data_IF_835825433538
#
_entry.id   IF_835825433538
#
_cell.length_a   1.000
_cell.length_b   1.000
_cell.length_c   1.000
_cell.angle_alpha   90.00
_cell.angle_beta   90.00
_cell.angle_gamma   90.00
#
_symmetry.space_group_name_H-M   'P 1'
#
loop_
_entity.id
_entity.type
_entity.pdbx_description
1 polymer ?
#
# COMPACT_ATOMS: atom_id res chain seq x y z
N UNK A 1 -26.10 -13.00 -13.00
CA UNK A 1 -25.94 -11.29 -13.38
C UNK A 1 -24.33 -11.65 -13.10
N UNK A 2 -23.83 -9.88 -13.85
CA UNK A 2 -22.32 -10.17 -13.78
C UNK A 2 -21.92 -9.65 -12.74
N UNK A 3 -21.07 -10.30 -11.93
CA UNK A 3 -20.32 -9.64 -10.91
C UNK A 3 -19.24 -8.65 -11.40
N UNK A 4 -19.01 -7.77 -10.38
CA UNK A 4 -18.33 -6.65 -10.89
C UNK A 4 -17.42 -6.12 -9.55
N UNK A 5 -16.20 -6.34 -9.34
CA UNK A 5 -15.16 -5.96 -8.80
C UNK A 5 -14.35 -4.74 -9.23
N UNK A 6 -13.79 -4.30 -7.91
CA UNK A 6 -13.24 -3.09 -8.45
C UNK A 6 -11.54 -3.34 -7.25
N UNK A 7 -10.25 -3.12 -8.40
CA UNK A 7 -8.93 -3.89 -7.76
C UNK A 7 -8.39 -2.49 -8.21
N UNK A 8 -7.90 -1.55 -7.21
CA UNK A 8 -7.25 -0.36 -6.96
C UNK A 8 -5.75 -0.54 -6.98
N UNK A 9 -4.53 -0.16 -7.56
CA UNK A 9 -3.19 -0.77 -7.55
C UNK A 9 -2.33 0.23 -7.14
N UNK A 10 -1.41 0.23 -6.24
CA UNK A 10 -0.42 0.94 -6.51
C UNK A 10 0.44 0.97 -7.44
N UNK A 11 1.32 2.08 -7.87
CA UNK A 11 2.05 1.62 -9.16
C UNK A 11 3.17 1.49 -9.47
N UNK A 12 3.97 1.08 -8.55
CA UNK A 12 5.36 0.58 -8.49
C UNK A 12 4.95 -1.21 -8.50
N UNK A 13 5.86 -1.41 -9.32
CA UNK A 13 6.24 -2.91 -10.23
C UNK A 13 6.27 -3.47 -8.88
N UNK A 14 6.60 -3.86 -8.11
CA UNK A 14 6.74 -5.00 -7.31
C UNK A 14 5.20 -5.35 -6.65
N UNK A 15 4.18 -3.82 -6.82
CA UNK A 15 2.92 -4.19 -6.12
C UNK A 15 2.12 -4.88 -7.68
N UNK A 16 2.12 -4.23 -8.29
CA UNK A 16 1.48 -4.17 -10.03
C UNK A 16 1.62 -5.36 -9.97
N UNK A 17 2.88 -5.97 -10.47
CA UNK A 17 3.06 -7.42 -10.96
C UNK A 17 2.18 -8.77 -10.49
N UNK A 18 2.13 -8.59 -9.12
CA UNK A 18 1.87 -10.01 -8.21
C UNK A 18 0.19 -9.23 -8.64
N UNK A 19 -0.68 -8.03 -8.81
CA UNK A 19 -1.74 -7.65 -8.58
C UNK A 19 -2.27 -7.69 -9.85
N UNK A 20 -1.69 -7.99 -10.65
CA UNK A 20 -1.99 -8.34 -12.31
C UNK A 20 -2.21 -9.56 -12.39
N UNK A 21 -1.48 -10.37 -11.73
CA UNK A 21 -2.03 -12.03 -11.38
C UNK A 21 -2.84 -12.04 -11.05
N UNK A 22 -3.41 -11.49 -9.94
CA UNK A 22 -4.35 -11.50 -8.97
C UNK A 22 -5.65 -11.14 -10.20
N UNK A 23 -5.83 -10.54 -10.79
CA UNK A 23 -7.02 -10.31 -11.58
C UNK A 23 -7.10 -11.13 -12.81
N UNK A 24 -5.87 -11.68 -13.32
CA UNK A 24 -5.93 -12.52 -14.39
C UNK A 24 -6.88 -13.90 -13.02
N UNK A 25 -6.39 -14.45 -12.38
CA UNK A 25 -6.95 -15.83 -11.82
C UNK A 25 -8.11 -15.49 -11.20
N UNK A 26 -8.83 -14.56 -10.72
CA UNK A 26 -9.69 -14.31 -10.29
C UNK A 26 -10.57 -14.29 -11.17
N UNK A 27 -10.30 -13.66 -12.60
CA UNK A 27 -11.03 -13.37 -13.98
C UNK A 27 -11.46 -14.84 -14.40
N UNK A 28 -10.23 -15.48 -14.46
CA UNK A 28 -10.30 -17.03 -14.82
C UNK A 28 -10.75 -18.19 -14.38
N UNK A 29 -11.49 -17.89 -12.81
CA UNK A 29 -11.66 -18.81 -11.61
C UNK A 29 -13.21 -18.24 -12.00
N UNK A 30 -13.67 -17.19 -11.91
CA UNK A 30 -14.97 -16.45 -12.13
C UNK A 30 -15.39 -16.36 -13.21
N UNK A 31 -16.13 -17.38 -13.74
CA UNK A 31 -16.28 -16.47 -15.35
C UNK A 31 -17.32 -15.41 -15.25
N UNK A 32 -18.80 -15.11 -14.60
CA UNK A 32 -19.44 -14.08 -14.22
C UNK A 32 -18.74 -12.77 -14.04
N UNK A 33 -17.30 -12.78 -13.64
CA UNK A 33 -16.55 -12.08 -13.16
C UNK A 33 -16.42 -10.68 -14.19
N UNK A 34 -16.66 -9.71 -13.78
CA UNK A 34 -16.13 -8.60 -14.33
C UNK A 34 -15.20 -7.46 -13.53
N UNK A 35 -13.67 -7.21 -14.03
CA UNK A 35 -12.57 -6.73 -13.24
C UNK A 35 -12.69 -5.00 -13.63
N UNK A 36 -12.74 -4.36 -12.80
CA UNK A 36 -12.27 -2.83 -13.20
C UNK A 36 -10.63 -2.29 -12.06
N UNK A 37 -10.09 -2.54 -13.22
CA UNK A 37 -8.21 -2.07 -12.46
C UNK A 37 -7.80 -1.69 -12.60
N UNK A 38 -8.20 -0.65 -11.51
CA UNK A 38 -7.62 0.89 -11.59
C UNK A 38 -6.23 0.71 -11.09
N UNK A 39 -5.03 1.86 -12.24
CA UNK A 39 -4.22 2.11 -12.04
C UNK A 39 -3.33 3.18 -12.62
N UNK A 40 -2.35 3.70 -12.03
CA UNK A 40 -1.83 4.50 -12.46
C UNK A 40 -1.40 4.64 -14.04
N UNK A 41 -1.95 6.17 -14.74
CA UNK A 41 -1.73 6.01 -16.30
C UNK A 41 -0.34 5.73 -17.22
N UNK A 42 0.62 6.38 -16.16
CA UNK A 42 2.26 5.87 -16.58
C UNK A 42 2.67 4.41 -16.69
N UNK A 43 1.99 3.39 -16.01
CA UNK A 43 2.26 1.90 -15.76
C UNK A 43 0.93 1.54 -16.49
N UNK A 44 0.05 1.67 -17.01
CA UNK A 44 -1.23 1.08 -17.45
C UNK A 44 -0.96 0.21 -18.18
N UNK A 45 -0.10 0.30 -19.69
CA UNK A 45 0.34 -0.44 -20.39
C UNK A 45 1.47 -1.76 -20.04
N UNK A 46 2.15 -1.38 -19.10
CA UNK A 46 2.70 -2.38 -18.58
C UNK A 46 2.35 -3.19 -17.92
N UNK A 47 1.04 -2.80 -17.43
CA UNK A 47 0.06 -3.89 -16.25
C UNK A 47 -0.79 -4.63 -17.60
N UNK A 48 -1.07 -4.18 -18.53
CA UNK A 48 -2.21 -4.44 -19.53
C UNK A 48 -0.87 -5.93 -19.99
N UNK A 49 -0.14 -5.68 -20.78
CA UNK A 49 1.57 -6.41 -21.01
C UNK A 49 1.24 -7.55 -20.20
N UNK A 50 1.64 -6.98 -19.07
CA UNK A 50 1.83 -8.09 -17.42
C UNK A 50 0.63 -9.37 -17.34
N UNK A 51 -0.84 -8.61 -17.45
CA UNK A 51 -1.86 -9.41 -17.40
C UNK A 51 -2.21 -10.45 -19.27
N UNK A 52 -1.35 -9.93 -19.83
CA UNK A 52 -1.73 -10.48 -21.04
C UNK A 52 -0.72 -12.13 -21.56
N UNK A 53 0.60 -11.30 -20.11
CA UNK A 53 1.56 -12.47 -20.37
C UNK A 53 0.78 -14.40 -19.20
N UNK A 54 0.49 -13.50 -17.94
CA UNK A 54 -0.42 -14.30 -17.58
C UNK A 54 -1.60 -15.00 -17.88
N UNK A 55 -2.57 -14.53 -18.60
CA UNK A 55 -3.46 -15.19 -19.42
C UNK A 55 -2.86 -15.85 -20.39
N UNK A 56 -1.90 -15.37 -21.41
CA UNK A 56 -1.26 -16.80 -22.01
C UNK A 56 -0.77 -18.12 -21.23
N UNK A 57 0.14 -17.95 -20.52
CA UNK A 57 0.70 -18.97 -19.26
C UNK A 57 -0.83 -19.87 -18.73
N UNK A 58 -1.82 -18.93 -18.56
CA UNK A 58 -2.94 -19.83 -17.98
C UNK A 58 -3.68 -20.33 -19.16
N UNK A 59 -3.48 -20.13 -20.23
CA UNK A 59 -4.18 -20.94 -21.45
C UNK A 59 -5.46 -20.31 -22.10
N UNK A 60 -5.72 -19.17 -21.10
CA UNK A 60 -7.19 -18.95 -21.24
C UNK A 60 -7.19 -16.86 -21.91
N UNK A 61 -6.89 -16.58 -22.72
CA UNK A 61 -6.65 -14.95 -23.12
C UNK A 61 -7.82 -14.49 -23.34
N UNK A 62 -8.77 -15.05 -23.47
CA UNK A 62 -10.20 -14.60 -23.47
C UNK A 62 -10.77 -13.93 -22.33
N UNK A 63 -10.07 -14.21 -20.71
CA UNK A 63 -10.21 -13.45 -19.72
C UNK A 63 -9.98 -12.22 -19.64
N UNK A 64 -8.96 -11.67 -20.54
CA UNK A 64 -8.51 -10.20 -20.64
C UNK A 64 -9.56 -9.24 -20.93
N UNK A 65 -10.78 -9.96 -22.02
CA UNK A 65 -12.01 -9.18 -22.81
C UNK A 65 -12.87 -8.71 -20.73
N UNK A 66 -12.35 -9.31 -19.61
CA UNK A 66 -13.30 -9.26 -18.73
C UNK A 66 -12.64 -7.87 -17.70
N UNK A 67 -11.02 -8.17 -17.85
CA UNK A 67 -10.52 -7.16 -17.31
C UNK A 67 -10.21 -5.85 -17.80
N UNK A 68 -10.76 -4.65 -17.21
CA UNK A 68 -10.74 -3.30 -18.13
C UNK A 68 -10.09 -3.00 -16.65
N UNK A 69 -8.66 -2.24 -17.39
CA UNK A 69 -7.29 -1.50 -17.04
C UNK A 69 -7.54 -0.28 -17.17
N UNK A 70 -7.84 0.40 -16.56
CA UNK A 70 -8.35 1.71 -16.06
C UNK A 70 -7.46 2.52 -15.68
N UNK A 71 -7.08 3.86 -16.43
CA UNK A 71 -5.75 4.32 -16.07
C UNK A 71 -6.19 5.75 -15.45
N UNK A 72 -5.99 5.82 -14.30
CA UNK A 72 -6.32 6.71 -13.08
C UNK A 72 -5.27 7.47 -12.16
N UNK A 73 -4.91 8.90 -13.14
CA UNK A 73 -3.74 9.61 -11.63
C UNK A 73 -2.50 9.43 -12.98
N UNK A 74 -1.55 10.11 -12.58
CA UNK A 74 0.17 10.27 -13.11
C UNK A 74 1.02 10.67 -11.78
N UNK A 75 0.97 9.38 -10.67
CA UNK A 75 1.96 10.37 -9.85
C UNK A 75 3.53 9.98 -9.99
N UNK A 76 3.37 8.95 -10.96
CA UNK A 76 5.21 9.05 -11.29
C UNK A 76 5.74 10.09 -11.76
N UNK A 77 4.76 10.72 -12.95
CA UNK A 77 5.10 11.90 -13.74
C UNK A 77 5.35 13.13 -13.02
N UNK A 78 5.46 13.02 -11.83
CA UNK A 78 6.07 14.21 -10.89
C UNK A 78 7.26 13.99 -10.43
N UNK A 79 7.96 12.39 -11.05
CA UNK A 79 8.88 11.88 -9.81
C UNK A 79 10.26 11.70 -10.99
N UNK A 80 11.01 12.63 -10.98
CA UNK A 80 12.36 12.85 -12.10
C UNK A 80 13.36 12.12 -10.89
N UNK A 81 14.24 11.85 -11.71
CA UNK A 81 15.94 11.25 -11.13
C UNK A 81 16.39 12.11 -10.05
N UNK A 82 16.33 13.42 -9.94
CA UNK A 82 16.26 13.85 -8.79
C UNK A 82 15.97 14.39 -7.64
N UNK A 83 14.28 13.88 -8.27
CA UNK A 83 13.76 13.39 -6.91
C UNK A 83 13.09 12.51 -6.45
N UNK A 84 13.34 11.32 -7.22
CA UNK A 84 13.83 10.09 -7.12
C UNK A 84 14.97 9.96 -5.66
N UNK A 85 15.92 10.27 -6.17
CA UNK A 85 17.17 10.54 -5.59
C UNK A 85 16.65 10.97 -4.00
N UNK A 86 16.10 12.13 -3.61
CA UNK A 86 15.62 12.94 -2.61
C UNK A 86 14.56 12.69 -1.91
N UNK A 87 13.77 11.47 -2.22
CA UNK A 87 12.40 10.77 -2.27
C UNK A 87 12.48 10.40 -0.83
N UNK A 88 13.48 9.48 -0.31
CA UNK A 88 13.97 9.13 0.65
C UNK A 88 14.48 10.28 1.62
N UNK A 89 14.91 11.53 1.52
CA UNK A 89 14.60 12.56 2.42
C UNK A 89 13.03 13.54 2.58
N UNK A 90 12.81 13.54 1.73
CA UNK A 90 11.32 14.29 1.71
C UNK A 90 10.60 13.92 3.34
N UNK A 91 9.79 14.96 3.81
CA UNK A 91 9.29 14.57 4.53
C UNK A 91 7.93 14.14 4.10
N UNK A 92 7.93 12.84 4.55
CA UNK A 92 6.67 11.94 3.74
C UNK A 92 5.36 12.51 4.36
N UNK A 93 4.93 13.84 5.07
CA UNK A 93 3.56 14.60 4.91
C UNK A 93 3.55 15.38 3.63
N UNK A 94 4.40 15.34 3.06
CA UNK A 94 4.70 16.41 2.36
C UNK A 94 5.40 16.02 0.75
N UNK A 95 5.12 14.16 0.48
CA UNK A 95 5.07 13.77 -0.86
C UNK A 95 4.13 14.42 -1.80
N UNK A 96 4.46 14.20 -3.18
CA UNK A 96 4.02 15.39 -4.33
C UNK A 96 2.20 15.12 -4.10
N UNK A 97 1.84 16.47 -4.63
CA UNK A 97 0.74 16.56 -4.92
C UNK A 97 -0.17 15.88 -5.90
N UNK A 98 0.77 15.20 -6.61
CA UNK A 98 0.17 14.44 -7.75
C UNK A 98 -1.10 13.16 -7.44
N UNK A 99 -0.32 12.89 -6.14
CA UNK A 99 -1.07 11.80 -4.99
C UNK A 99 -2.47 12.18 -4.98
N UNK A 100 -2.23 12.92 -3.98
CA UNK A 100 -3.98 13.78 -3.97
C UNK A 100 -4.73 13.41 -5.49
N UNK A 101 -4.34 14.22 -6.43
CA UNK A 101 -5.02 14.44 -7.51
C UNK A 101 -5.37 12.83 -7.90
N UNK A 102 -4.09 12.23 -8.10
CA UNK A 102 -4.34 10.86 -8.72
C UNK A 102 -5.58 9.77 -7.93
N UNK A 103 -5.44 10.00 -5.70
CA UNK A 103 -6.93 9.94 -5.28
C UNK A 103 -8.16 10.45 -6.06
N UNK A 104 -8.45 11.58 -6.30
CA UNK A 104 -9.33 12.09 -6.59
C UNK A 104 -9.98 11.59 -8.10
N UNK A 105 -8.98 11.27 -8.71
CA UNK A 105 -9.23 10.85 -10.12
C UNK A 105 -9.74 9.07 -10.12
N UNK A 106 -9.05 8.26 -9.08
CA UNK A 106 -10.08 7.21 -8.36
C UNK A 106 -11.26 7.04 -8.16
N UNK A 107 -11.06 8.51 -7.02
CA UNK A 107 -12.97 8.21 -6.28
C UNK A 107 -13.71 8.39 -7.38
N UNK A 108 -13.35 9.84 -8.29
CA UNK A 108 -14.38 9.44 -9.91
C UNK A 108 -14.66 8.77 -10.50
N UNK A 109 -13.70 7.99 -10.84
CA UNK A 109 -14.16 7.06 -11.43
C UNK A 109 -14.96 5.76 -10.45
N UNK A 110 -14.96 5.32 -9.79
CA UNK A 110 -15.88 4.73 -8.78
C UNK A 110 -17.16 4.94 -8.86
N UNK A 111 -17.24 6.85 -8.02
CA UNK A 111 -18.31 7.15 -8.26
C UNK A 111 -19.05 7.14 -9.16
N UNK A 112 -18.61 7.08 -10.53
CA UNK A 112 -19.31 6.97 -11.94
C UNK A 112 -19.25 5.73 -12.28
N UNK A 113 -18.36 4.78 -11.72
CA UNK A 113 -19.31 2.78 -11.75
C UNK A 113 -20.08 3.16 -11.07
N UNK A 114 -20.56 3.26 -9.83
CA UNK A 114 -21.48 3.22 -8.45
C UNK A 114 -22.50 3.83 -9.92
N UNK A 115 -22.66 5.41 -10.03
CA UNK A 115 -24.08 5.53 -10.86
C UNK A 115 -24.22 5.34 -12.04
N UNK A 116 -23.91 3.87 -12.65
CA UNK A 116 -23.86 3.46 -14.07
C UNK A 116 -23.65 4.95 -14.89
N UNK A 117 -22.74 5.36 -15.01
CA UNK A 117 -22.44 6.78 -15.88
C UNK A 117 -21.08 6.32 -16.72
N UNK A 118 -20.73 6.62 -17.78
CA UNK A 118 -19.57 6.85 -18.45
C UNK A 118 -18.64 7.78 -18.30
N UNK A 119 -17.09 7.34 -18.17
CA UNK A 119 -16.44 8.45 -18.27
C UNK A 119 -15.46 8.20 -18.65
N UNK A 120 -14.16 9.71 -18.73
CA UNK A 120 -12.98 9.35 -19.19
C UNK A 120 -11.87 9.44 -18.42
N UNK A 121 -10.80 7.98 -18.52
CA UNK A 121 -9.65 8.14 -17.89
C UNK A 121 -8.75 8.63 -18.39
N UNK A 122 -7.69 8.99 -17.70
CA UNK A 122 -6.29 9.89 -18.03
C UNK A 122 -5.67 9.49 -19.20
N UNK A 123 -6.20 8.58 -19.96
CA UNK A 123 -5.41 8.37 -21.27
C UNK A 123 -6.52 8.53 -22.47
N UNK A 124 -7.97 9.52 -21.74
CA UNK A 124 -8.68 9.50 -22.97
C UNK A 124 -9.62 8.94 -23.44
N UNK A 125 -9.48 7.58 -22.60
CA UNK A 125 -10.27 6.21 -22.97
C UNK A 125 -11.98 6.45 -22.43
N UNK A 126 -12.87 6.17 -23.75
CA UNK A 126 -13.99 6.47 -22.85
C UNK A 126 -14.97 5.25 -22.64
N UNK A 127 -14.58 5.04 -21.03
CA UNK A 127 -15.91 3.86 -20.17
C UNK A 127 -17.08 3.84 -20.27
N UNK A 128 -17.56 2.65 -20.50
CA UNK A 128 -18.96 2.82 -20.67
C UNK A 128 -18.70 1.99 -19.42
N UNK A 129 -20.44 2.26 -19.10
CA UNK A 129 -21.19 1.09 -17.62
C UNK A 129 -21.23 -0.35 -18.08
N UNK A 130 -20.45 -1.21 -17.27
CA UNK A 130 -20.39 -2.97 -16.88
C UNK A 130 -22.01 -2.49 -16.35
N UNK A 131 -23.06 -3.95 -16.77
CA UNK A 131 -24.16 -4.29 -16.83
C UNK A 131 -24.36 -4.50 -15.11
N UNK A 132 -23.62 -4.39 -14.07
CA UNK A 132 -23.60 -4.08 -12.25
C UNK A 132 -22.08 -3.59 -11.84
N UNK A 133 -23.13 -2.69 -10.95
CA UNK A 133 -21.97 -1.98 -9.99
C UNK A 133 -21.00 -2.61 -9.08
N UNK A 134 -19.99 -2.21 -8.89
CA UNK A 134 -18.89 -2.66 -8.17
C UNK A 134 -19.38 -2.96 -6.74
N UNK A 135 -19.40 -4.42 -6.63
CA UNK A 135 -19.72 -5.12 -5.16
C UNK A 135 -19.14 -5.51 -4.58
N UNK A 136 -17.15 -5.16 -4.54
CA UNK A 136 -16.24 -5.63 -3.80
C UNK A 136 -15.12 -4.48 -3.89
N UNK A 137 -14.31 -4.00 -3.69
CA UNK A 137 -13.27 -3.25 -3.85
C UNK A 137 -11.92 -3.91 -3.25
N UNK A 138 -11.04 -4.30 -4.02
CA UNK A 138 -9.62 -5.17 -3.49
C UNK A 138 -8.45 -4.04 -3.86
N UNK A 139 -7.79 -3.90 -2.20
CA UNK A 139 -6.85 -2.46 -2.48
C UNK A 139 -5.31 -2.76 -2.21
N UNK A 140 -4.33 -2.31 -2.96
CA UNK A 140 -2.95 -2.11 -2.32
C UNK A 140 -2.63 -1.45 -0.50
N UNK A 141 -2.36 -2.17 -0.11
CA UNK A 141 -2.33 -0.96 1.23
C UNK A 141 -1.62 0.31 1.39
N UNK A 142 -1.03 0.37 0.33
CA UNK A 142 -0.37 1.94 -0.25
C UNK A 142 -1.34 2.60 -0.27
N UNK A 143 -2.54 2.59 -1.21
CA UNK A 143 -3.36 2.92 -1.31
C UNK A 143 -4.51 3.20 -0.55
N UNK A 144 -4.48 2.74 0.72
CA UNK A 144 -5.63 2.47 1.70
C UNK A 144 -6.29 3.54 2.06
N UNK A 145 -6.21 4.94 2.13
CA UNK A 145 -6.86 5.94 2.49
C UNK A 145 -7.97 5.82 1.26
N UNK A 146 -7.99 5.87 -0.17
CA UNK A 146 -8.98 5.12 -0.95
C UNK A 146 -9.94 4.48 -0.48
N UNK A 147 -9.59 3.25 -0.70
CA UNK A 147 -10.61 2.08 0.40
C UNK A 147 -11.02 2.38 1.24
N UNK A 148 -11.13 3.17 2.50
CA UNK A 148 -11.60 3.43 3.70
C UNK A 148 -12.49 4.43 3.43
N UNK A 149 -12.23 5.43 2.30
CA UNK A 149 -13.43 6.33 2.34
C UNK A 149 -14.42 5.78 1.45
N UNK A 150 -14.06 4.98 0.15
CA UNK A 150 -15.05 4.13 -0.36
C UNK A 150 -16.17 3.30 0.31
N UNK A 151 -15.46 2.30 1.28
CA UNK A 151 -16.11 1.69 1.91
C UNK A 151 -17.27 2.46 2.75
N UNK A 152 -16.91 3.72 3.54
CA UNK A 152 -17.62 4.12 4.41
C UNK A 152 -18.94 5.32 2.99
N UNK A 153 -18.38 5.52 2.29
CA UNK A 153 -19.37 6.28 1.35
C UNK A 153 -20.36 5.12 0.58
N UNK A 154 -19.96 3.58 0.14
CA UNK A 154 -20.52 2.98 -0.54
C UNK A 154 -21.25 1.74 0.35
N UNK A 155 -20.28 1.51 1.42
CA UNK A 155 -21.22 0.03 2.41
C UNK A 155 -19.91 -0.75 1.41
N UNK A 156 -19.18 -0.97 0.64
CA UNK A 156 -18.91 -2.00 0.05
C UNK A 156 -18.11 -2.58 0.78
N UNK A 157 -18.07 -4.02 0.46
CA UNK A 157 -16.72 -4.73 1.21
C UNK A 157 -15.61 -4.15 0.52
N UNK A 158 -14.59 -4.51 2.13
CA UNK A 158 -12.90 -3.86 1.29
C UNK A 158 -11.92 -5.03 2.00
N UNK A 159 -11.42 -5.44 0.46
CA UNK A 159 -10.42 -6.32 1.13
C UNK A 159 -8.83 -6.01 0.71
N UNK A 160 -7.89 -6.07 1.50
CA UNK A 160 -6.62 -5.87 1.37
C UNK A 160 -5.58 -6.99 0.37
N UNK A 161 -5.38 -6.38 -0.58
CA UNK A 161 -4.13 -7.33 -1.31
C UNK A 161 -2.66 -6.81 -0.67
N UNK A 162 -2.51 -7.89 0.38
CA UNK A 162 -0.84 -7.30 1.23
C UNK A 162 0.15 -8.70 0.17
N UNK A 163 0.52 -7.63 -0.42
CA UNK A 163 2.06 -8.19 -1.43
C UNK A 163 3.05 -8.83 -0.58
N UNK A 164 3.88 -8.47 0.52
CA UNK A 164 4.11 -8.83 1.73
C UNK A 164 3.78 -9.97 2.47
N UNK A 165 4.69 -10.67 2.94
CA UNK A 165 4.74 -11.90 3.98
C UNK A 165 3.54 -11.33 5.07
N UNK A 166 2.53 -13.02 5.40
CA UNK A 166 1.58 -12.77 6.73
C UNK A 166 2.36 -12.40 7.93
N UNK A 167 4.20 -12.71 8.03
CA UNK A 167 4.92 -12.51 9.11
C UNK A 167 4.86 -10.80 9.05
N UNK A 168 5.41 -10.63 8.01
CA UNK A 168 5.56 -8.96 8.15
C UNK A 168 4.42 -8.36 8.28
N UNK A 169 3.18 -8.78 7.62
CA UNK A 169 1.31 -7.96 8.17
C UNK A 169 0.97 -7.89 9.75
N UNK A 170 2.03 -9.24 10.45
CA UNK A 170 1.65 -9.65 11.50
C UNK A 170 2.06 -8.48 12.24
N UNK A 171 3.83 -8.38 11.76
CA UNK A 171 4.42 -7.53 12.96
C UNK A 171 3.71 -6.12 12.55
N UNK A 172 3.61 -5.48 11.40
CA UNK A 172 3.11 -4.33 11.35
C UNK A 172 1.74 -4.14 12.11
N UNK A 173 0.86 -5.07 11.85
CA UNK A 173 -0.42 -4.75 12.27
C UNK A 173 -1.25 -5.18 13.58
N UNK A 174 -0.08 -6.23 14.43
CA UNK A 174 -0.71 -6.80 15.24
C UNK A 174 -1.26 -5.68 16.75
N UNK A 175 -2.09 -5.83 17.71
CA UNK A 175 -2.15 -4.64 18.92
C UNK A 175 -0.73 -4.85 19.11
N UNK A 176 -0.19 -3.27 19.50
CA UNK A 176 0.71 -3.22 20.40
C UNK A 176 1.14 -4.22 21.47
N UNK A 177 0.41 -4.20 22.04
CA UNK A 177 0.60 -5.28 23.57
C UNK A 177 1.07 -7.09 23.21
N UNK A 178 0.58 -6.97 21.63
CA UNK A 178 0.94 -8.55 20.90
C UNK A 178 2.52 -8.14 20.21
N UNK A 179 2.98 -6.83 19.95
CA UNK A 179 4.09 -6.72 19.17
C UNK A 179 4.18 -6.26 18.29
N UNK A 180 3.09 -5.43 18.05
CA UNK A 180 3.15 -5.29 16.56
C UNK A 180 3.14 -3.42 16.39
N UNK A 181 3.27 -2.70 15.66
CA UNK A 181 4.35 -1.46 15.31
C UNK A 181 3.39 0.01 15.14
N UNK A 182 2.80 -0.49 14.72
CA UNK A 182 1.80 0.51 13.52
C UNK A 182 0.93 1.66 14.45
N UNK A 183 0.29 0.83 15.44
CA UNK A 183 -0.39 1.46 16.59
C UNK A 183 0.63 2.36 17.54
N UNK A 184 0.21 3.73 16.92
CA UNK A 184 0.49 4.86 17.96
C UNK A 184 1.62 5.44 16.73
N UNK A 185 2.35 5.18 16.18
CA UNK A 185 2.95 5.85 15.17
C UNK A 185 3.41 7.21 14.93
N UNK A 186 2.37 7.41 14.40
CA UNK A 186 2.14 8.83 14.11
C UNK A 186 2.17 9.94 15.56
N UNK A 187 1.93 9.49 16.45
CA UNK A 187 1.47 9.68 17.79
C UNK A 187 3.26 10.44 18.19
N UNK A 188 3.73 9.16 17.88
CA UNK A 188 4.96 9.00 18.83
C UNK A 188 6.34 9.60 17.84
N UNK A 189 6.09 9.77 17.00
CA UNK A 189 6.95 10.74 15.54
C UNK A 189 6.45 12.08 15.65
N UNK A 190 5.15 12.45 15.83
CA UNK A 190 4.85 14.23 16.48
C UNK A 190 5.77 14.63 17.98
N UNK A 191 4.89 13.28 18.62
CA UNK A 191 5.43 13.75 19.82
C UNK A 191 7.37 14.02 20.19
N UNK A 192 7.90 13.11 19.46
CA UNK A 192 8.99 13.76 19.44
C UNK A 192 9.93 14.58 18.60
N UNK A 193 9.33 15.22 17.61
CA UNK A 193 9.14 16.16 17.14
C UNK A 193 8.67 17.55 17.77
N UNK A 194 7.36 17.32 18.35
CA UNK A 194 7.03 18.35 19.70
C UNK A 194 8.30 18.48 20.70
N UNK A 195 9.07 18.11 21.11
CA UNK A 195 10.21 18.03 22.49
C UNK A 195 11.30 17.97 21.49
N UNK A 196 12.41 19.90 22.36
CA UNK A 196 12.84 20.14 21.21
C UNK A 196 14.44 19.01 21.72
N UNK A 197 14.66 18.74 23.29
CA UNK A 197 15.11 17.76 23.78
C UNK A 197 15.16 16.93 22.86
N UNK A 198 14.51 15.79 22.46
CA UNK A 198 14.19 14.35 21.77
C UNK A 198 14.04 14.79 20.42
N UNK A 199 14.06 16.10 19.86
CA UNK A 199 14.23 16.31 18.28
C UNK A 199 15.50 16.48 17.65
N UNK A 200 15.97 16.94 18.94
CA UNK A 200 17.70 17.30 18.65
C UNK A 200 17.85 17.73 17.50
N UNK A 201 17.16 19.31 16.73
CA UNK A 201 16.84 19.36 15.56
C UNK A 201 16.83 18.78 14.48
N UNK A 202 16.67 17.17 14.87
CA UNK A 202 16.02 16.37 13.50
C UNK A 202 14.43 16.79 12.53
N UNK A 203 15.00 16.75 11.57
CA UNK A 203 13.96 16.90 10.61
C UNK A 203 12.31 15.53 10.88
N UNK A 204 11.02 16.02 10.21
CA UNK A 204 9.98 14.89 10.90
C UNK A 204 10.55 13.15 9.87
N UNK A 205 11.11 13.50 9.36
CA UNK A 205 11.61 12.79 7.96
C UNK A 205 12.51 11.46 8.56
N UNK A 206 13.59 12.65 9.81
CA UNK A 206 14.62 11.63 9.68
C UNK A 206 13.71 10.98 11.34
N UNK A 207 13.31 11.64 11.65
CA UNK A 207 12.72 11.29 13.52
C UNK A 207 11.56 10.28 12.99
N UNK A 208 10.55 9.71 11.91
CA UNK A 208 10.21 8.95 10.86
C UNK A 208 10.98 7.50 10.97
N UNK A 209 11.79 8.26 10.08
CA UNK A 209 12.94 6.81 9.17
C UNK A 209 13.48 6.29 10.57
N UNK A 210 14.04 6.88 11.52
CA UNK A 210 15.67 6.85 11.53
C UNK A 210 16.58 5.58 11.17
N UNK A 211 16.95 5.70 9.71
CA UNK A 211 18.41 5.11 9.25
C UNK A 211 19.53 6.27 10.56
N UNK A 212 19.66 5.80 11.48
CA UNK A 212 20.66 6.05 12.44
C UNK A 212 22.15 5.69 11.54
N UNK A 213 23.09 7.10 11.23
CA UNK A 213 24.39 6.73 11.07
C UNK A 213 25.05 5.35 11.25
N UNK A 214 25.15 4.46 10.24
CA UNK A 214 26.41 3.94 10.33
C UNK A 214 27.77 5.20 10.75
N UNK A 215 28.16 5.52 11.66
CA UNK A 215 29.39 6.30 12.05
C UNK A 215 29.16 7.38 13.28
N UNK A 216 28.20 7.79 13.85
CA UNK A 216 28.73 8.70 14.91
C UNK A 216 29.36 7.46 16.18
N UNK A 217 30.18 8.03 16.17
CA UNK A 217 31.04 6.61 17.13
C UNK A 217 30.89 7.45 18.70
N UNK A 218 29.48 7.51 19.25
CA UNK A 218 29.32 7.88 20.63
C UNK A 218 28.75 6.62 21.55
N UNK A 219 29.68 5.95 22.42
CA UNK A 219 29.19 4.92 22.92
C UNK A 219 27.27 5.14 23.94
N UNK A 220 27.43 6.54 23.45
CA UNK A 220 26.07 6.91 24.65
C UNK A 220 24.73 6.43 23.87
N UNK A 221 24.53 4.93 23.99
CA UNK A 221 22.74 4.98 23.45
C UNK A 221 21.11 5.63 24.08
N UNK A 222 21.89 6.36 25.02
CA UNK A 222 21.06 6.86 26.02
C UNK A 222 20.14 7.99 25.12
N UNK A 223 20.38 8.46 24.13
CA UNK A 223 19.76 9.59 23.59
C UNK A 223 19.36 9.47 22.23
N UNK A 224 19.26 8.36 21.48
CA UNK A 224 18.26 8.00 20.40
C UNK A 224 17.31 6.95 20.58
N UNK A 225 16.05 8.31 20.55
CA UNK A 225 14.51 7.89 20.14
C UNK A 225 14.34 7.56 18.55
N UNK A 226 14.54 6.20 18.34
CA UNK A 226 13.92 5.99 17.10
C UNK A 226 12.28 5.53 16.46
N UNK A 227 11.83 6.51 15.85
CA UNK A 227 9.98 5.61 16.21
C UNK A 227 10.09 4.16 15.18
N UNK A 228 10.40 4.26 13.84
CA UNK A 228 10.75 2.63 13.06
C UNK A 228 11.43 2.09 13.72
N UNK A 229 12.86 2.10 13.70
CA UNK A 229 13.34 1.54 14.40
C UNK A 229 13.77 1.12 16.01
N UNK A 230 13.69 1.61 16.47
CA UNK A 230 13.09 1.77 18.36
C UNK A 230 11.95 2.34 18.66
N UNK A 231 11.59 1.71 18.62
CA UNK A 231 10.56 2.78 19.24
C UNK A 231 10.21 2.45 21.31
N UNK A 232 9.90 3.96 21.39
CA UNK A 232 9.78 3.67 22.81
C UNK A 232 8.33 2.88 23.69
N UNK A 233 7.48 2.21 23.13
CA UNK A 233 6.44 1.26 23.04
C UNK A 233 7.11 0.23 23.40
N UNK A 234 8.23 0.06 23.62
CA UNK A 234 8.89 -1.24 23.57
C UNK A 234 9.88 -1.29 24.64
N UNK A 235 9.86 -2.44 25.75
CA UNK A 235 10.56 -2.14 26.99
C UNK A 235 12.02 -2.91 26.50
N UNK A 236 12.53 -3.53 25.92
CA UNK A 236 13.69 -4.07 24.94
C UNK A 236 14.07 -4.05 23.49
N UNK A 237 14.98 -4.33 23.23
CA UNK A 237 15.51 -4.18 22.10
C UNK A 237 15.01 -5.34 21.22
N UNK A 238 14.36 -6.18 21.65
CA UNK A 238 13.58 -7.54 21.48
C UNK A 238 12.17 -7.29 20.87
N UNK A 239 11.42 -7.28 19.71
CA UNK A 239 9.84 -7.45 19.78
C UNK A 239 9.13 -9.26 20.11
N UNK A 240 8.68 -9.17 20.61
CA UNK A 240 8.01 -10.71 20.60
C UNK A 240 6.28 -10.51 19.89
N UNK A 241 6.55 -10.38 18.82
CA UNK A 241 5.06 -10.68 18.17
C UNK A 241 4.60 -12.09 18.46
N UNK A 242 3.26 -12.21 19.28
CA UNK A 242 2.93 -13.16 19.83
C UNK A 242 2.32 -14.15 18.13
N UNK A 243 3.32 -15.67 18.61
CA UNK A 243 2.98 -16.49 17.31
C UNK A 243 4.11 -16.64 16.46
N UNK A 244 5.15 -15.16 16.15
CA UNK A 244 6.58 -15.44 15.66
C UNK A 244 7.50 -15.58 16.34
N UNK A 245 8.63 -15.82 16.43
CA UNK A 245 9.97 -15.73 16.37
C UNK A 245 10.16 -14.02 16.56
N UNK A 246 11.28 -14.07 18.14
CA UNK A 246 11.32 -13.03 18.68
C UNK A 246 12.73 -12.30 17.51
N UNK A 247 12.45 -10.84 17.09
CA UNK A 247 13.54 -10.34 16.63
C UNK A 247 13.63 -8.71 16.88
N UNK A 248 14.91 -8.51 16.44
CA UNK A 248 15.38 -6.98 16.82
C UNK A 248 14.31 -5.84 16.45
N UNK A 249 13.92 -5.03 16.76
CA UNK A 249 13.64 -3.43 16.45
C UNK A 249 14.03 -3.27 14.59
N UNK A 250 15.01 -3.22 14.98
CA UNK A 250 15.86 -3.01 13.83
C UNK A 250 15.86 -3.79 12.80
N UNK A 251 15.53 -4.73 12.66
CA UNK A 251 15.09 -5.75 11.79
C UNK A 251 14.62 -6.11 10.35
N UNK A 252 13.48 -5.20 10.90
CA UNK A 252 13.04 -4.58 9.56
C UNK A 252 13.42 -3.06 8.96
N UNK A 253 13.95 -2.88 8.97
CA UNK A 253 15.38 -2.28 8.15
C UNK A 253 16.62 -2.81 7.71
N UNK A 254 16.10 -3.83 7.05
CA UNK A 254 17.59 -4.39 6.14
C UNK A 254 18.08 -3.94 5.20
N UNK A 255 17.64 -2.66 4.47
CA UNK A 255 17.69 -1.70 2.96
C UNK A 255 17.81 -0.22 3.77
N UNK A 256 19.09 0.10 3.33
CA UNK A 256 20.05 1.09 3.54
C UNK A 256 18.75 2.83 3.43
N UNK A 257 17.73 2.35 2.00
CA UNK A 257 16.75 3.47 2.02
C UNK A 257 15.74 2.95 2.75
N UNK A 258 15.31 4.38 3.33
CA UNK A 258 13.80 4.03 3.75
C UNK A 258 12.80 5.53 2.57
N UNK A 259 11.53 4.40 2.34
CA UNK A 259 10.86 5.15 1.56
C UNK A 259 10.00 5.76 2.40
N UNK A 260 9.71 6.91 1.81
CA UNK A 260 8.14 8.16 2.88
C UNK A 260 6.74 6.93 2.29
N UNK A 261 6.58 6.09 1.59
CA UNK A 261 5.56 4.75 1.66
C UNK A 261 5.86 3.92 2.91
N UNK A 262 6.58 4.36 3.33
CA UNK A 262 6.55 3.12 4.20
C UNK A 262 5.93 4.20 5.84
N UNK A 263 6.01 5.13 6.10
CA UNK A 263 5.11 6.00 6.59
C UNK A 263 3.48 6.20 6.64
N UNK A 264 3.81 6.23 5.22
CA UNK A 264 1.97 5.84 4.68
C UNK A 264 1.58 4.37 5.25
N UNK A 265 2.55 3.34 4.73
CA UNK A 265 1.84 1.65 5.55
C UNK A 265 1.83 1.95 6.92
N UNK A 266 2.37 2.70 7.95
CA UNK A 266 2.00 3.03 9.07
C UNK A 266 1.35 3.35 9.30
N UNK A 267 0.96 5.07 8.54
CA UNK A 267 0.05 5.41 9.13
C UNK A 267 -1.66 5.66 8.89
N UNK A 268 -1.39 4.84 7.27
CA UNK A 268 -2.36 4.76 7.24
C UNK A 268 -2.68 3.20 6.83
N UNK A 269 -2.25 2.61 6.61
CA UNK A 269 -2.13 1.10 6.60
C UNK A 269 -3.24 0.46 7.69
N UNK A 270 -2.84 0.59 9.02
CA UNK A 270 -3.46 0.68 10.05
C UNK A 270 -5.02 0.96 10.33
N UNK A 271 -5.37 2.14 10.26
CA UNK A 271 -6.80 2.53 9.59
C UNK A 271 -7.91 1.49 8.55
N UNK A 272 -6.77 1.06 7.29
CA UNK A 272 -7.74 0.36 6.20
C UNK A 272 -7.30 -1.15 6.82
N UNK A 273 -6.30 -1.45 7.89
CA UNK A 273 -6.75 -2.96 8.21
C UNK A 273 -8.02 -3.08 9.41
N UNK A 274 -8.22 -2.17 9.75
CA UNK A 274 -9.14 -1.66 10.96
C UNK A 274 -10.64 -1.99 10.27
N UNK A 275 -11.06 -1.34 9.23
CA UNK A 275 -11.76 -0.97 8.29
C UNK A 275 -12.02 -2.20 7.58
N UNK A 276 -11.10 -2.71 7.62
CA UNK A 276 -11.28 -4.16 6.08
C UNK A 276 -12.01 -4.97 6.20
N UNK A 277 -13.03 -5.84 5.71
CA UNK A 277 -13.41 -7.19 5.64
C UNK A 277 -12.70 -8.32 5.54
N UNK A 278 -11.44 -8.36 5.14
CA UNK A 278 -10.77 -9.61 5.02
C UNK A 278 -8.75 -8.96 4.12
N UNK A 279 -7.75 -9.74 4.10
CA UNK A 279 -6.54 -9.66 3.61
C UNK A 279 -6.10 -10.75 2.83
N UNK A 280 -6.17 -10.51 1.57
CA UNK A 280 -5.46 -11.62 1.13
C UNK A 280 -4.10 -11.25 0.53
N UNK A 281 -3.22 -12.65 0.92
CA UNK A 281 -1.97 -12.78 1.19
C UNK A 281 -1.57 -13.98 -0.38
N UNK A 282 -0.23 -13.14 -1.23
CA UNK A 282 0.16 -14.01 -2.15
C UNK A 282 0.68 -15.48 -1.57
N UNK A 283 0.61 -16.01 -0.73
CA UNK A 283 0.96 -17.11 0.04
C UNK A 283 0.00 -18.39 0.15
N UNK A 284 0.47 -19.23 -0.07
CA UNK A 284 -0.01 -20.82 0.32
C UNK A 284 0.28 -21.36 1.94
N UNK A 285 -0.78 -21.66 2.49
CA UNK A 285 -0.79 -22.47 3.94
C UNK A 285 0.95 -23.51 4.06
N UNK A 286 1.10 -23.96 3.53
CA UNK A 286 2.24 -24.93 3.56
C UNK A 286 3.68 -24.41 3.56
N UNK A 287 3.78 -22.33 3.35
CA UNK A 287 5.06 -22.27 2.90
C UNK A 287 5.38 -22.05 4.65
N UNK A 288 6.29 -23.26 5.32
CA UNK A 288 6.73 -22.83 6.57
C UNK A 288 7.90 -22.00 6.61
N UNK A 289 7.43 -21.03 7.50
CA UNK A 289 8.60 -19.72 7.69
C UNK A 289 9.62 -20.66 7.87
N UNK A 290 10.92 -20.58 7.58
CA UNK A 290 12.25 -21.03 7.68
C UNK A 290 13.17 -19.89 8.69
#
# INVERSE_FOLDING_TARGET
>A
MPVHWALVSFWAWGHLRPESNLAVNLASKFPDLIISFLVDAEVAQKCKDEMARYAFLGGDERVLSRIRVIAVGRVPAGMTPEIEKRFAMMDPRRVPKSRRIAEARIHQAIDAMMRMESFKDDTGTLWKPVAAKPNLVICDILVGYVASELKQRYSLPVYIYFVGSATCFTRLYAPTALGGRCAGYTEECRAIEADAYRAEGRTFSQIAQHVGKYFLQTDDRSAIDQVWAWSSKFKDDVIRVKGLPPMYQWEDLPQSAWFPSVYELASYGLQLVECSDGVIFPTVLNIVSI
#
